data_IF_853598813131
#
_entry.id   IF_853598813131
#
_cell.length_a   1.000
_cell.length_b   1.000
_cell.length_c   1.000
_cell.angle_alpha   90.00
_cell.angle_beta   90.00
_cell.angle_gamma   90.00
#
_symmetry.space_group_name_H-M   'P 1'
#
loop_
_entity.id
_entity.type
_entity.pdbx_description
1 polymer ?
#
# COMPACT_ATOMS: atom_id res chain seq x y z
N UNK A 1 -12.02 -5.44 -26.92
CA UNK A 1 -11.85 -6.34 -25.77
C UNK A 1 -12.84 -6.61 -24.46
N UNK A 2 -12.95 -7.94 -24.22
CA UNK A 2 -13.72 -8.08 -23.81
C UNK A 2 -13.77 -7.48 -22.28
N UNK A 3 -15.29 -7.14 -22.29
CA UNK A 3 -15.64 -6.17 -20.82
C UNK A 3 -14.87 -7.17 -19.43
N UNK A 4 -15.14 -8.08 -19.46
CA UNK A 4 -15.19 -8.80 -18.01
C UNK A 4 -12.97 -8.78 -17.95
N UNK A 5 -12.30 -9.08 -19.15
CA UNK A 5 -10.46 -8.99 -19.29
C UNK A 5 -10.01 -7.83 -18.78
N UNK A 6 -10.91 -6.44 -19.17
CA UNK A 6 -10.46 -5.10 -18.23
C UNK A 6 -10.87 -5.18 -17.06
N UNK A 7 -12.04 -5.04 -16.58
CA UNK A 7 -11.95 -5.38 -15.12
C UNK A 7 -11.27 -6.15 -14.62
N UNK A 8 -10.59 -7.31 -14.94
CA UNK A 8 -9.65 -8.01 -13.97
C UNK A 8 -8.61 -7.88 -14.07
N UNK A 9 -7.82 -7.12 -14.96
CA UNK A 9 -6.84 -6.95 -15.29
C UNK A 9 -6.50 -5.05 -14.78
N UNK A 10 -7.57 -4.65 -14.22
CA UNK A 10 -7.39 -3.11 -13.40
C UNK A 10 -7.30 -3.55 -11.82
N UNK A 11 -7.99 -4.71 -11.43
CA UNK A 11 -7.58 -5.24 -10.00
C UNK A 11 -6.66 -5.41 -9.53
N UNK A 12 -6.37 -6.43 -10.67
CA UNK A 12 -4.56 -7.05 -11.01
C UNK A 12 -3.42 -5.72 -11.09
N UNK A 13 -3.64 -4.71 -11.91
CA UNK A 13 -2.86 -3.42 -11.78
C UNK A 13 -3.17 -2.33 -10.71
N UNK A 14 -4.18 -2.86 -9.61
CA UNK A 14 -4.00 -1.78 -8.43
C UNK A 14 -3.20 -2.65 -6.64
N UNK A 15 -3.38 -3.85 -7.19
CA UNK A 15 -3.08 -4.83 -6.48
C UNK A 15 -1.07 -4.43 -6.19
N UNK A 16 -0.72 -4.69 -7.76
CA UNK A 16 0.42 -4.53 -8.05
C UNK A 16 0.77 -3.30 -7.88
N UNK A 17 0.32 -2.25 -8.08
CA UNK A 17 0.70 -1.09 -7.29
C UNK A 17 0.60 -0.24 -6.13
N UNK A 18 -0.15 -1.02 -5.62
CA UNK A 18 -0.07 -1.26 -4.23
C UNK A 18 0.94 -2.02 -3.23
N UNK A 19 1.60 -2.63 -3.81
CA UNK A 19 2.92 -3.89 -3.75
C UNK A 19 4.02 -2.87 -4.22
N UNK A 20 4.32 -2.08 -5.12
CA UNK A 20 5.13 -1.45 -6.04
C UNK A 20 5.53 -0.40 -4.94
N UNK A 21 4.55 0.31 -4.41
CA UNK A 21 4.00 1.68 -4.09
C UNK A 21 4.66 1.40 -2.12
N UNK A 22 4.42 0.05 -1.55
CA UNK A 22 4.46 -0.11 -0.65
C UNK A 22 6.23 -0.37 -0.06
N UNK A 23 6.43 -1.42 -1.22
CA UNK A 23 7.67 -1.87 -1.49
C UNK A 23 9.15 -0.55 -1.77
N UNK A 24 8.77 0.13 -2.00
CA UNK A 24 9.36 1.54 -2.82
C UNK A 24 9.50 2.78 -1.63
N UNK A 25 8.69 2.44 -1.01
CA UNK A 25 8.23 3.59 0.54
C UNK A 25 9.09 2.85 1.50
N UNK A 26 9.11 1.63 1.61
CA UNK A 26 10.22 0.53 3.10
C UNK A 26 11.37 0.06 2.21
N UNK A 27 11.69 0.34 1.35
CA UNK A 27 13.05 0.53 1.12
C UNK A 27 13.95 1.67 1.50
N UNK A 28 13.30 2.96 0.62
CA UNK A 28 13.23 4.29 1.48
C UNK A 28 13.53 4.29 2.95
N UNK A 29 12.76 4.34 3.84
CA UNK A 29 12.76 3.53 5.29
C UNK A 29 14.01 3.59 5.40
N UNK A 30 13.93 2.08 5.18
CA UNK A 30 15.17 1.43 5.59
C UNK A 30 16.77 2.30 5.18
N UNK A 31 16.83 2.54 3.81
CA UNK A 31 17.79 3.22 3.89
C UNK A 31 18.37 4.55 4.23
N UNK A 32 17.33 5.35 4.74
CA UNK A 32 17.32 6.94 5.08
C UNK A 32 17.35 6.99 6.26
N UNK A 33 17.04 6.05 7.19
CA UNK A 33 16.58 6.16 8.83
C UNK A 33 17.27 5.19 9.56
N UNK A 34 17.63 5.32 10.07
CA UNK A 34 18.67 3.75 11.34
C UNK A 34 18.02 4.91 12.44
N UNK A 35 17.12 4.54 13.46
CA UNK A 35 16.58 3.30 13.44
C UNK A 35 15.18 3.56 12.44
N UNK A 36 14.53 2.43 11.82
CA UNK A 36 13.00 2.72 11.18
C UNK A 36 12.00 3.61 11.86
N UNK A 37 11.67 4.41 10.98
CA UNK A 37 10.55 5.05 11.35
C UNK A 37 9.18 4.69 10.68
N UNK A 38 8.83 3.09 11.23
CA UNK A 38 7.88 2.74 11.58
C UNK A 38 6.60 3.52 11.44
N UNK A 39 6.26 4.32 12.39
CA UNK A 39 5.07 5.08 12.60
C UNK A 39 4.64 6.28 11.39
N UNK A 40 5.63 6.19 10.68
CA UNK A 40 5.74 7.12 10.19
C UNK A 40 5.85 6.69 8.38
N UNK A 41 5.68 5.56 8.26
CA UNK A 41 5.56 4.49 7.05
C UNK A 41 4.16 3.91 7.23
N UNK A 42 3.70 3.74 7.98
CA UNK A 42 2.30 3.22 8.38
C UNK A 42 1.64 4.57 8.17
N UNK A 43 1.92 5.34 8.85
CA UNK A 43 0.98 7.28 8.18
C UNK A 43 0.92 7.74 7.10
N UNK A 44 2.09 7.32 5.94
CA UNK A 44 2.39 7.85 5.26
C UNK A 44 1.11 6.88 4.18
N UNK A 45 1.17 5.49 4.59
CA UNK A 45 0.70 4.91 3.63
C UNK A 45 -1.07 4.46 3.78
N UNK A 46 -1.41 4.68 5.34
CA UNK A 46 -2.62 5.43 5.69
C UNK A 46 -3.42 6.66 4.79
N UNK A 47 -2.27 7.58 5.07
CA UNK A 47 -2.66 8.90 4.73
C UNK A 47 -3.23 8.71 3.34
N UNK A 48 -2.13 8.18 1.90
CA UNK A 48 -2.38 7.74 1.01
C UNK A 48 -3.78 7.01 0.51
N UNK A 49 -3.84 6.10 1.33
CA UNK A 49 -4.92 4.84 1.56
C UNK A 49 -6.51 6.16 1.62
N UNK A 50 -6.23 7.30 2.47
CA UNK A 50 -7.30 8.25 2.67
C UNK A 50 -7.82 8.74 1.17
N UNK A 51 -6.42 9.22 0.61
CA UNK A 51 -6.15 10.68 -0.35
C UNK A 51 -7.16 9.37 -1.02
N UNK A 52 -6.60 8.35 -1.50
CA UNK A 52 -7.21 7.63 -2.74
C UNK A 52 -9.12 7.49 -2.72
N UNK A 53 -9.16 6.99 -1.51
CA UNK A 53 -10.40 7.08 -1.42
C UNK A 53 -11.63 8.14 -1.41
N UNK A 54 -10.87 9.68 -0.97
CA UNK A 54 -11.56 10.75 -0.88
C UNK A 54 -11.33 11.24 -2.47
N UNK A 55 -10.71 10.96 -3.35
CA UNK A 55 -10.68 10.36 -4.62
C UNK A 55 -11.68 10.28 -5.21
N UNK A 56 -12.25 9.03 -5.02
CA UNK A 56 -13.97 8.20 -5.76
C UNK A 56 -14.87 9.67 -4.98
N UNK A 57 -15.25 10.41 -6.06
CA UNK A 57 -16.55 10.62 -6.67
C UNK A 57 -17.32 9.80 -6.89
N UNK A 58 -16.88 8.91 -7.51
CA UNK A 58 -17.58 7.79 -8.69
C UNK A 58 -17.73 6.13 -8.41
N UNK A 59 -18.48 5.93 -8.10
CA UNK A 59 -18.59 3.95 -7.87
C UNK A 59 -17.12 3.57 -7.63
N UNK A 60 -16.27 2.93 -6.89
CA UNK A 60 -16.03 1.83 -5.71
C UNK A 60 -14.74 1.17 -6.66
N UNK A 61 -14.13 1.82 -7.72
CA UNK A 61 -12.84 1.35 -8.59
C UNK A 61 -11.61 0.95 -7.40
N UNK A 62 -11.26 1.90 -6.45
CA UNK A 62 -9.91 2.00 -6.01
C UNK A 62 -10.26 1.31 -4.57
N UNK A 63 -10.80 0.07 -4.54
CA UNK A 63 -11.35 -0.23 -3.07
C UNK A 63 -10.12 -1.77 -2.98
N UNK A 64 -9.83 -2.16 -4.13
CA UNK A 64 -8.75 -3.09 -3.89
C UNK A 64 -7.75 -2.53 -3.78
N UNK A 65 -7.13 -1.02 -4.15
CA UNK A 65 -5.74 -0.52 -4.29
C UNK A 65 -5.97 -0.12 -2.55
N UNK A 66 -6.84 0.00 -2.13
CA UNK A 66 -6.87 0.53 -0.74
C UNK A 66 -6.73 -0.27 0.38
N UNK A 67 -7.03 -1.69 0.31
CA UNK A 67 -7.24 -2.83 0.94
C UNK A 67 -5.83 -3.40 0.92
N UNK A 68 -5.64 -3.30 -1.04
CA UNK A 68 -3.69 -4.49 -1.00
C UNK A 68 -2.96 -2.84 -0.15
N UNK A 69 -2.88 -1.50 -0.30
CA UNK A 69 -2.59 -1.14 0.86
C UNK A 69 -2.21 -1.17 2.80
N UNK A 70 -3.62 -1.28 2.63
CA UNK A 70 -3.75 -1.46 4.48
C UNK A 70 -2.85 -2.79 4.17
N UNK A 71 -3.21 -4.03 4.33
CA UNK A 71 -2.75 -5.16 4.16
C UNK A 71 -1.29 -5.62 4.07
N UNK A 72 -0.66 -4.84 2.97
CA UNK A 72 0.72 -4.48 2.88
C UNK A 72 1.66 -3.93 3.72
N UNK A 73 1.06 -2.85 4.46
CA UNK A 73 1.12 -1.63 5.54
C UNK A 73 1.41 -2.87 6.79
N UNK A 74 0.46 -3.47 7.25
CA UNK A 74 0.50 -4.71 8.20
C UNK A 74 1.62 -5.70 7.70
N UNK A 75 1.56 -6.19 7.06
CA UNK A 75 2.87 -7.10 6.79
C UNK A 75 4.35 -6.97 6.74
N UNK A 76 4.70 -5.69 6.33
CA UNK A 76 5.76 -5.04 6.02
C UNK A 76 6.08 -3.96 7.26
N UNK A 77 5.23 -3.31 8.33
CA UNK A 77 5.45 -3.44 9.58
C UNK A 77 6.04 -4.36 10.60
N UNK A 78 5.15 -5.25 10.41
CA UNK A 78 5.28 -6.91 11.47
C UNK A 78 6.83 -7.06 10.43
N UNK A 79 7.18 -7.06 9.32
CA UNK A 79 8.57 -7.90 9.22
C UNK A 79 9.36 -6.66 9.82
N UNK A 80 9.39 -5.78 9.15
CA UNK A 80 10.46 -3.99 9.82
C UNK A 80 10.54 -4.22 11.11
N UNK A 81 9.63 -4.54 11.58
CA UNK A 81 9.49 -4.36 13.55
C UNK A 81 9.70 -5.99 14.45
N UNK A 82 10.39 -7.03 12.93
CA UNK A 82 10.44 -8.08 13.95
C UNK A 82 11.95 -8.06 14.81
N UNK A 83 12.44 -7.42 14.39
CA UNK A 83 13.84 -7.22 15.12
C UNK A 83 13.92 -6.58 16.78
N UNK A 84 12.73 -5.73 16.78
CA UNK A 84 12.55 -4.98 17.78
C UNK A 84 11.38 -6.05 18.44
N UNK A 85 10.91 -7.30 18.03
CA UNK A 85 9.74 -7.53 19.19
C UNK A 85 10.38 -8.69 19.77
N UNK A 86 11.74 -9.17 19.10
CA UNK A 86 12.32 -10.42 19.91
C UNK A 86 13.91 -10.05 19.77
#
# INVERSE_FOLDING_TARGET
MNTHIKTELSLFSELLLSLLLTLCLGIYCLKTFDPFPWLSFIGVLIGIALIVTCWEEKENQWIFLVSGLLVNTIVWSIFFNWSSLF
#
